data_IF_775016432743
#
_entry.id   IF_775016432743
#
_cell.length_a   1.000
_cell.length_b   1.000
_cell.length_c   1.000
_cell.angle_alpha   90.00
_cell.angle_beta   90.00
_cell.angle_gamma   90.00
#
_symmetry.space_group_name_H-M   'P 1'
#
loop_
_entity.id
_entity.type
_entity.pdbx_description
1 polymer ?
#
# COMPACT_ATOMS: atom_id res chain seq x y z
N UNK A 1 16.55 51.99 68.21
CA UNK A 1 16.51 51.95 66.77
C UNK A 1 17.22 51.07 66.05
N UNK A 2 16.88 50.14 65.09
CA UNK A 2 17.45 49.08 64.33
C UNK A 2 18.62 49.24 63.99
N UNK A 3 19.74 48.04 63.89
CA UNK A 3 20.85 47.96 63.18
C UNK A 3 21.40 46.34 63.02
N UNK A 4 20.79 45.98 61.73
CA UNK A 4 21.15 43.87 62.18
C UNK A 4 22.85 43.92 61.62
N UNK A 5 22.43 42.34 62.22
CA UNK A 5 23.60 41.16 61.89
C UNK A 5 23.87 41.32 60.24
N UNK A 6 25.12 41.23 59.89
CA UNK A 6 25.35 40.82 58.78
C UNK A 6 25.65 39.21 58.81
N UNK A 7 24.98 38.62 58.08
CA UNK A 7 25.69 36.76 57.73
C UNK A 7 26.51 36.90 56.96
N UNK A 8 28.08 36.73 56.92
CA UNK A 8 28.70 36.31 55.82
C UNK A 8 27.92 34.81 55.16
N UNK A 9 27.89 35.39 53.47
CA UNK A 9 27.15 34.11 53.04
C UNK A 9 28.50 33.34 52.46
N UNK A 10 29.00 32.19 52.85
CA UNK A 10 30.26 31.45 51.92
C UNK A 10 29.67 31.06 50.84
N UNK A 11 30.69 31.66 50.07
CA UNK A 11 30.01 30.95 48.57
C UNK A 11 30.98 30.14 47.86
N UNK A 12 30.35 28.62 48.33
CA UNK A 12 30.63 27.19 47.62
C UNK A 12 30.91 27.29 45.87
N UNK A 13 32.18 27.41 45.34
CA UNK A 13 32.62 27.31 44.41
C UNK A 13 32.37 25.93 43.86
N UNK A 14 31.29 25.62 43.34
CA UNK A 14 30.82 24.08 42.77
C UNK A 14 31.59 24.09 41.67
N UNK A 15 32.52 23.18 41.35
CA UNK A 15 33.37 22.64 40.16
C UNK A 15 32.01 21.88 39.34
N UNK A 16 31.90 22.33 38.30
CA UNK A 16 31.09 21.70 37.42
C UNK A 16 31.91 20.72 36.31
N UNK A 17 32.63 19.50 36.73
CA UNK A 17 32.92 18.27 36.43
C UNK A 17 32.32 18.55 34.49
N UNK A 18 33.23 18.85 33.71
CA UNK A 18 32.50 19.03 32.41
C UNK A 18 32.70 17.60 31.47
N UNK A 19 31.97 16.74 31.49
CA UNK A 19 31.90 15.35 31.03
C UNK A 19 32.18 15.81 29.94
N UNK A 20 33.09 14.87 29.30
CA UNK A 20 33.83 14.68 27.86
C UNK A 20 32.06 14.47 26.74
N UNK A 21 32.42 15.03 26.10
CA UNK A 21 31.61 14.96 24.86
C UNK A 21 31.66 14.32 24.11
N UNK A 22 30.90 12.90 24.64
CA UNK A 22 31.00 11.83 23.61
C UNK A 22 30.82 11.88 22.13
N UNK A 23 32.44 12.05 21.15
CA UNK A 23 32.58 11.91 20.07
C UNK A 23 31.29 10.97 19.33
N UNK A 24 30.33 11.31 18.68
CA UNK A 24 29.59 10.03 18.08
C UNK A 24 30.41 9.92 16.69
N UNK A 25 30.64 8.31 17.33
CA UNK A 25 30.74 7.32 16.23
C UNK A 25 30.28 7.46 15.34
N UNK A 26 29.90 7.43 13.70
CA UNK A 26 29.50 7.11 12.66
C UNK A 26 29.28 5.60 12.47
N UNK A 27 28.45 5.23 13.68
CA UNK A 27 27.84 3.85 13.88
C UNK A 27 26.87 3.77 12.62
N UNK A 28 26.51 2.42 11.62
CA UNK A 28 25.93 2.11 10.61
C UNK A 28 24.81 2.11 11.28
N UNK A 29 24.02 3.34 11.47
CA UNK A 29 22.53 3.15 12.17
C UNK A 29 21.49 2.15 10.90
N UNK A 30 21.16 1.12 11.13
CA UNK A 30 19.90 0.13 10.90
C UNK A 30 18.95 0.43 11.06
N UNK A 31 17.68 0.64 9.85
CA UNK A 31 16.65 0.82 9.65
C UNK A 31 15.63 -0.55 10.03
N UNK A 32 14.64 -0.73 11.01
CA UNK A 32 14.00 -1.46 10.81
C UNK A 32 12.84 -1.17 9.76
N UNK A 33 12.41 -2.53 8.94
CA UNK A 33 11.62 -2.07 7.93
C UNK A 33 10.15 -3.26 8.70
N UNK A 34 8.86 -2.09 8.32
CA UNK A 34 7.42 -2.60 8.47
C UNK A 34 6.87 -2.82 7.39
N UNK A 35 5.96 -3.73 7.04
CA UNK A 35 4.80 -4.10 5.95
C UNK A 35 3.45 -3.93 6.50
N UNK A 36 2.55 -3.10 6.04
CA UNK A 36 1.68 -3.18 7.02
C UNK A 36 1.31 -3.39 8.21
N UNK A 37 2.04 -2.70 8.82
CA UNK A 37 2.26 -2.57 10.60
C UNK A 37 3.06 -4.37 11.14
N UNK A 38 3.42 -4.89 9.85
CA UNK A 38 4.31 -6.27 10.45
C UNK A 38 5.43 -6.15 10.60
N UNK A 39 6.57 -6.48 11.26
CA UNK A 39 8.07 -6.22 11.42
C UNK A 39 8.42 -7.39 9.72
N UNK A 40 9.53 -6.69 8.99
CA UNK A 40 9.87 -7.86 7.97
C UNK A 40 11.05 -8.59 8.46
N UNK A 41 11.06 -9.93 7.86
CA UNK A 41 12.02 -10.88 7.91
C UNK A 41 13.01 -10.66 6.83
N UNK A 42 13.65 -9.42 6.80
CA UNK A 42 15.31 -9.33 6.02
C UNK A 42 16.32 -10.42 6.32
N UNK A 43 16.58 -10.58 4.96
CA UNK A 43 18.02 -11.75 4.79
C UNK A 43 18.81 -10.36 5.19
N UNK A 44 19.44 -9.85 4.93
CA UNK A 44 20.34 -9.01 4.90
C UNK A 44 19.95 -7.39 6.13
N UNK A 45 21.27 -6.77 6.42
CA UNK A 45 20.44 -5.37 7.34
C UNK A 45 20.05 -4.22 6.21
N UNK A 46 19.31 -4.08 6.55
CA UNK A 46 19.29 -2.46 5.74
C UNK A 46 20.22 -1.42 6.61
N UNK A 47 20.21 -0.80 5.42
CA UNK A 47 21.58 0.08 5.19
C UNK A 47 21.41 1.66 5.25
N UNK A 48 21.58 2.64 5.89
CA UNK A 48 21.34 4.06 6.13
C UNK A 48 21.93 4.78 5.50
N UNK A 49 22.36 5.42 4.08
CA UNK A 49 23.49 6.04 3.34
C UNK A 49 22.28 7.43 2.88
N UNK A 50 23.52 8.72 3.36
CA UNK A 50 22.51 9.99 3.14
C UNK A 50 21.50 9.74 2.90
N UNK A 51 20.71 9.89 4.19
CA UNK A 51 19.46 9.48 4.78
C UNK A 51 18.36 8.95 4.16
N UNK A 52 18.82 8.30 3.16
CA UNK A 52 18.29 7.08 2.33
C UNK A 52 18.19 5.92 2.91
N UNK A 53 17.17 4.85 3.24
CA UNK A 53 17.12 3.58 3.11
C UNK A 53 17.44 2.65 2.15
N UNK A 54 18.65 1.71 2.37
CA UNK A 54 18.48 0.56 1.39
C UNK A 54 18.34 -0.75 2.04
N UNK A 55 18.01 -1.68 1.10
CA UNK A 55 17.80 -2.89 1.17
C UNK A 55 18.47 -3.82 0.18
N UNK A 56 18.85 -5.33 0.55
CA UNK A 56 19.45 -5.86 -0.28
C UNK A 56 17.92 -5.97 -1.46
N UNK A 57 18.69 -6.27 -2.71
CA UNK A 57 17.66 -6.35 -3.95
C UNK A 57 16.86 -8.13 -3.55
N UNK A 58 17.23 -8.87 -3.45
CA UNK A 58 16.48 -9.75 -2.91
C UNK A 58 15.54 -9.55 -1.80
N UNK A 59 15.70 -8.78 -0.52
CA UNK A 59 14.64 -8.45 0.51
C UNK A 59 14.17 -7.50 -0.08
N UNK A 60 14.11 -6.52 -1.08
CA UNK A 60 13.02 -5.62 -1.96
C UNK A 60 12.09 -6.81 -2.62
N UNK A 61 13.01 -7.40 -3.27
CA UNK A 61 12.32 -8.34 -4.03
C UNK A 61 10.69 -9.38 -3.42
N UNK A 62 11.21 -9.45 -2.35
CA UNK A 62 10.13 -10.03 -0.88
C UNK A 62 9.32 -9.42 -0.44
N UNK A 63 9.65 -8.35 0.17
CA UNK A 63 8.97 -6.96 0.18
C UNK A 63 7.87 -6.45 -0.91
N UNK A 64 8.40 -6.73 -2.13
CA UNK A 64 7.14 -5.93 -2.78
C UNK A 64 6.48 -6.73 -4.00
N UNK A 65 6.79 -8.33 -3.54
CA UNK A 65 6.28 -9.61 -4.12
C UNK A 65 6.80 -9.84 -5.13
N UNK A 66 7.99 -9.44 -6.06
CA UNK A 66 8.49 -9.02 -7.23
C UNK A 66 9.52 -10.45 -7.22
N UNK A 67 9.99 -10.08 -8.42
CA UNK A 67 11.26 -11.38 -9.40
C UNK A 67 12.60 -10.51 -9.14
N UNK A 68 13.27 -10.58 -8.67
CA UNK A 68 14.95 -10.24 -8.77
C UNK A 68 15.86 -11.18 -9.65
N UNK A 69 16.74 -10.45 -10.53
CA UNK A 69 17.50 -11.25 -11.68
C UNK A 69 18.77 -9.97 -11.16
N UNK A 70 20.07 -10.86 -11.25
CA UNK A 70 20.99 -9.93 -11.56
C UNK A 70 22.11 -11.09 -12.93
N UNK A 71 22.22 -10.45 -14.06
CA UNK A 71 23.05 -10.79 -14.96
C UNK A 71 24.42 -9.93 -14.89
N UNK A 72 25.49 -10.32 -14.75
CA UNK A 72 26.80 -8.68 -14.85
C UNK A 72 25.87 -7.63 -13.89
N UNK A 73 26.26 -6.89 -14.86
CA UNK A 73 26.65 -5.38 -14.11
C UNK A 73 24.62 -5.02 -14.61
N UNK A 74 23.82 -5.75 -14.94
CA UNK A 74 21.79 -5.30 -14.91
C UNK A 74 21.47 -6.07 -13.72
N UNK A 75 21.12 -5.10 -13.03
CA UNK A 75 19.81 -5.90 -11.93
C UNK A 75 18.56 -5.38 -12.60
N UNK A 76 17.80 -6.38 -12.39
CA UNK A 76 16.50 -6.31 -13.02
C UNK A 76 15.56 -6.75 -11.95
N UNK A 77 14.36 -6.20 -11.30
CA UNK A 77 13.40 -5.87 -10.72
C UNK A 77 12.17 -6.25 -11.78
N UNK A 78 11.12 -7.19 -11.20
CA UNK A 78 9.83 -7.08 -12.21
C UNK A 78 9.02 -6.85 -11.40
N UNK A 79 8.06 -5.92 -10.96
CA UNK A 79 6.80 -5.45 -10.16
C UNK A 79 5.98 -5.97 -11.11
N UNK A 80 5.00 -6.93 -10.96
CA UNK A 80 3.80 -6.70 -11.80
C UNK A 80 4.39 -6.82 -13.29
N UNK A 81 3.46 -6.10 -13.88
CA UNK A 81 4.24 -6.10 -15.02
C UNK A 81 5.17 -4.42 -15.08
N UNK A 82 5.34 -3.71 -14.50
CA UNK A 82 6.38 -2.97 -14.12
C UNK A 82 7.87 -3.53 -14.55
N UNK A 83 8.82 -3.17 -15.26
CA UNK A 83 10.36 -3.54 -15.21
C UNK A 83 11.01 -2.91 -14.79
N UNK A 84 12.19 -2.98 -13.83
CA UNK A 84 12.70 -2.10 -13.58
C UNK A 84 14.05 -2.72 -13.49
N UNK A 85 15.22 -1.66 -14.40
CA UNK A 85 16.48 -2.41 -14.47
C UNK A 85 17.49 -1.08 -13.78
N UNK A 86 18.23 -1.60 -13.03
CA UNK A 86 19.65 -0.92 -12.78
C UNK A 86 20.86 -1.16 -13.35
N UNK A 87 21.58 -0.41 -13.98
CA UNK A 87 22.50 -0.37 -14.70
C UNK A 87 23.50 -0.21 -13.43
N UNK A 88 24.73 -0.97 -12.82
CA UNK A 88 24.98 -1.19 -11.91
C UNK A 88 26.63 -0.23 -11.53
N UNK A 89 27.48 -0.26 -13.41
CA UNK A 89 28.46 0.60 -13.20
C UNK A 89 27.84 1.86 -14.19
N UNK A 90 26.51 2.40 -14.55
CA UNK A 90 26.48 3.24 -14.93
C UNK A 90 25.84 4.01 -13.88
N UNK A 91 25.64 3.85 -12.80
CA UNK A 91 24.60 4.11 -12.41
C UNK A 91 23.60 4.57 -12.38
N UNK A 92 23.00 4.47 -13.48
CA UNK A 92 21.37 4.61 -14.29
C UNK A 92 20.39 3.40 -13.42
N UNK A 93 19.11 4.09 -13.92
CA UNK A 93 17.93 3.12 -13.84
C UNK A 93 17.12 3.27 -15.10
N UNK A 94 16.55 2.84 -15.27
CA UNK A 94 15.17 2.34 -16.70
C UNK A 94 14.08 1.89 -15.75
N UNK A 95 12.83 2.20 -16.06
CA UNK A 95 11.40 1.81 -15.67
C UNK A 95 10.70 1.54 -17.00
N UNK A 96 10.61 0.73 -17.31
CA UNK A 96 9.58 -0.13 -18.23
C UNK A 96 10.56 0.59 -19.87
N UNK A 97 11.67 0.01 -20.01
CA UNK A 97 12.68 0.78 -21.03
C UNK A 97 12.64 2.07 -20.89
N UNK A 98 12.44 2.67 -20.37
CA UNK A 98 12.80 4.34 -20.28
C UNK A 98 14.06 4.78 -19.20
N UNK A 99 15.00 5.54 -19.57
CA UNK A 99 15.55 6.42 -18.21
C UNK A 99 14.61 7.49 -17.42
N UNK A 100 15.04 7.27 -16.42
CA UNK A 100 14.59 8.05 -14.84
C UNK A 100 15.23 8.91 -14.65
N UNK A 101 15.57 10.07 -15.33
CA UNK A 101 16.01 11.38 -14.99
C UNK A 101 15.84 11.50 -12.86
N UNK A 102 17.29 10.93 -12.45
CA UNK A 102 16.95 11.61 -10.85
C UNK A 102 15.99 10.06 -10.25
N UNK A 103 16.28 8.87 -10.95
CA UNK A 103 16.14 7.85 -10.35
C UNK A 103 17.21 7.29 -9.61
N UNK A 104 16.40 6.57 -8.18
CA UNK A 104 18.17 6.47 -7.06
C UNK A 104 18.79 5.12 -7.77
N UNK A 105 20.19 5.36 -7.98
CA UNK A 105 20.96 4.19 -7.93
C UNK A 105 21.25 3.40 -6.98
N UNK A 106 21.37 2.25 -7.55
CA UNK A 106 21.38 1.13 -6.87
C UNK A 106 23.20 0.85 -6.11
N UNK A 107 23.01 0.58 -5.23
CA UNK A 107 24.74 0.99 -4.13
C UNK A 107 25.36 -0.89 -4.53
N UNK A 108 26.73 -1.13 -4.69
CA UNK A 108 27.10 -2.77 -4.42
C UNK A 108 27.77 -2.67 -3.70
N UNK A 109 27.72 -3.52 -2.49
CA UNK A 109 28.54 -4.20 -1.38
C UNK A 109 29.06 -5.02 -1.51
N UNK A 110 30.17 -5.44 -1.97
CA UNK A 110 30.88 -6.58 -2.32
C UNK A 110 30.04 -7.64 -3.22
N UNK A 111 29.42 -8.26 -3.29
CA UNK A 111 28.65 -9.15 -3.67
C UNK A 111 27.01 -9.03 -4.18
N UNK A 112 26.54 -7.65 -3.12
CA UNK A 112 25.30 -7.33 -2.62
C UNK A 112 24.87 -6.65 -3.26
N UNK A 113 24.10 -6.56 -4.07
CA UNK A 113 23.12 -4.97 -4.62
C UNK A 113 22.22 -4.41 -3.73
N UNK A 114 22.59 -3.36 -3.42
CA UNK A 114 21.40 -2.84 -2.41
C UNK A 114 20.87 -1.35 -3.45
N UNK A 115 19.04 -1.47 -3.01
CA UNK A 115 18.21 -0.83 -3.84
C UNK A 115 17.42 0.07 -2.79
N UNK A 116 17.15 1.18 -3.59
CA UNK A 116 16.77 2.38 -2.65
C UNK A 116 15.39 1.95 -2.34
N UNK A 117 14.84 1.71 -1.17
CA UNK A 117 13.75 0.88 -0.72
C UNK A 117 12.57 2.15 -1.16
N UNK A 118 12.55 2.94 -0.17
CA UNK A 118 11.47 4.01 -0.44
C UNK A 118 11.08 4.94 -1.65
N UNK A 119 11.93 4.87 -3.12
CA UNK A 119 11.90 4.89 -4.28
C UNK A 119 10.91 3.56 -5.00
N UNK A 120 11.60 2.29 -4.75
CA UNK A 120 10.87 1.25 -5.27
C UNK A 120 9.32 0.77 -4.83
N UNK A 121 9.07 1.76 -3.45
CA UNK A 121 7.93 1.15 -2.84
C UNK A 121 6.68 2.35 -3.49
N UNK A 122 7.36 3.16 -3.68
CA UNK A 122 6.80 4.57 -4.48
C UNK A 122 6.26 3.67 -6.25
N UNK A 123 7.42 3.28 -6.89
CA UNK A 123 7.33 2.34 -8.21
C UNK A 123 6.04 1.36 -7.77
N UNK A 124 6.35 0.67 -6.95
CA UNK A 124 5.17 -0.24 -6.87
C UNK A 124 3.69 0.22 -6.55
N UNK A 125 3.81 1.43 -6.16
CA UNK A 125 2.33 2.33 -5.97
C UNK A 125 2.22 2.01 -4.60
N UNK A 126 2.62 1.92 -3.53
CA UNK A 126 2.97 2.04 -2.16
C UNK A 126 2.82 3.16 -1.59
N UNK A 127 2.84 3.07 -0.33
CA UNK A 127 3.67 4.33 0.25
C UNK A 127 4.36 3.51 1.19
N UNK A 128 5.36 4.93 1.66
CA UNK A 128 6.68 4.91 2.78
C UNK A 128 6.58 5.57 3.59
N UNK A 129 6.33 5.55 5.04
CA UNK A 129 6.55 6.72 6.12
C UNK A 129 7.16 6.00 7.28
N UNK A 130 8.03 7.12 7.89
CA UNK A 130 8.18 6.85 9.46
C UNK A 130 7.30 6.21 10.38
N UNK A 131 7.38 5.95 11.22
CA UNK A 131 6.61 5.22 12.03
C UNK A 131 7.38 5.62 13.44
N UNK A 132 7.10 6.47 13.79
CA UNK A 132 7.59 7.23 15.21
C UNK A 132 7.79 6.47 16.58
N UNK A 133 6.91 5.61 16.82
CA UNK A 133 6.30 5.04 17.81
C UNK A 133 7.30 4.06 17.39
N UNK A 134 7.15 3.49 16.78
CA UNK A 134 8.11 1.82 16.44
C UNK A 134 9.13 2.06 15.90
N UNK A 135 10.07 3.31 15.90
CA UNK A 135 11.47 3.74 15.12
C UNK A 135 12.16 2.91 14.01
N UNK A 136 10.78 2.99 12.73
CA UNK A 136 10.86 1.84 11.60
C UNK A 136 10.49 2.70 10.53
N UNK A 137 11.09 1.78 9.56
CA UNK A 137 10.57 2.28 7.77
C UNK A 137 9.25 1.40 7.78
N UNK A 138 8.04 1.44 7.68
CA UNK A 138 6.92 1.43 7.31
C UNK A 138 6.57 1.49 5.83
N UNK A 139 6.10 0.50 5.03
CA UNK A 139 5.05 0.01 3.87
C UNK A 139 4.06 0.22 4.00
N UNK A 140 3.23 0.90 3.16
CA UNK A 140 1.71 0.64 3.69
C UNK A 140 1.65 0.53 2.27
N UNK A 141 0.82 -0.82 1.83
CA UNK A 141 0.54 -1.62 0.62
C UNK A 141 -1.05 -1.04 0.12
N UNK A 142 -0.88 0.07 -0.71
CA UNK A 142 -1.85 0.90 -1.50
C UNK A 142 -2.69 -0.33 -2.09
N UNK A 143 -2.04 -1.52 -2.54
CA UNK A 143 -3.17 -1.96 -3.45
C UNK A 143 -3.69 -3.50 -2.81
N UNK A 144 -3.79 -3.68 -1.34
CA UNK A 144 -4.75 -4.61 -0.22
C UNK A 144 -5.04 -3.71 0.88
N UNK A 145 -5.62 -3.12 0.63
CA UNK A 145 -6.89 -2.35 1.52
C UNK A 145 -7.41 -3.54 2.44
N UNK A 146 -7.44 -3.98 3.41
CA UNK A 146 -7.48 -5.54 4.33
C UNK A 146 -9.08 -4.93 4.56
N UNK A 147 -9.23 -3.85 4.49
CA UNK A 147 -11.06 -3.16 4.77
C UNK A 147 -11.69 -3.57 3.55
N UNK A 148 -11.38 -4.13 2.90
CA UNK A 148 -12.28 -4.20 1.16
C UNK A 148 -11.52 -5.56 0.14
N UNK A 149 -11.86 -6.99 0.43
CA UNK A 149 -11.42 -7.98 -0.32
C UNK A 149 -12.44 -8.61 -1.16
N UNK A 150 -12.11 -8.25 -2.24
CA UNK A 150 -13.12 -9.28 -3.33
C UNK A 150 -13.22 -10.87 -2.74
N UNK A 151 -14.42 -11.43 -2.70
CA UNK A 151 -14.07 -12.85 -2.71
C UNK A 151 -15.15 -14.08 -3.70
N UNK A 152 -14.56 -15.04 -3.27
CA UNK A 152 -15.25 -15.71 -4.23
C UNK A 152 -16.88 -16.82 -3.71
N UNK A 153 -18.03 -16.52 -4.54
CA UNK A 153 -18.61 -17.05 -3.92
C UNK A 153 -18.67 -18.80 -2.90
N UNK A 154 -18.01 -19.36 -3.68
CA UNK A 154 -17.87 -21.35 -3.58
C UNK A 154 -16.88 -20.79 -1.71
N UNK A 155 -16.26 -19.35 -1.47
CA UNK A 155 -15.61 -19.92 -0.20
C UNK A 155 -16.39 -19.29 0.34
N UNK A 156 -17.48 -18.86 0.32
CA UNK A 156 -18.22 -18.01 1.24
C UNK A 156 -19.54 -18.74 2.03
N UNK A 157 -20.51 -18.54 3.54
CA UNK A 157 -21.20 -19.84 4.05
C UNK A 157 -22.13 -19.89 3.23
N UNK A 158 -22.92 -20.78 3.39
CA UNK A 158 -24.44 -21.09 2.64
C UNK A 158 -25.37 -20.32 3.09
N UNK A 159 -25.66 -19.45 4.02
CA UNK A 159 -26.61 -18.62 4.31
C UNK A 159 -26.21 -17.32 3.15
N UNK A 160 -24.35 -17.00 3.10
CA UNK A 160 -24.13 -16.31 2.48
C UNK A 160 -24.24 -16.12 1.07
N UNK A 161 -24.31 -17.15 0.30
CA UNK A 161 -24.52 -17.64 -0.64
C UNK A 161 -26.10 -17.20 -1.20
N UNK A 162 -26.72 -17.81 -0.42
CA UNK A 162 -28.66 -18.00 -0.39
C UNK A 162 -28.84 -16.20 -0.15
N UNK A 163 -28.29 -15.18 0.55
CA UNK A 163 -28.16 -13.71 0.53
C UNK A 163 -27.58 -13.19 -1.41
N UNK A 164 -26.65 -13.68 -1.10
CA UNK A 164 -26.29 -13.45 -2.98
C UNK A 164 -27.44 -14.03 -4.11
N UNK A 165 -28.00 -14.88 -3.89
CA UNK A 165 -28.80 -15.56 -4.81
C UNK A 165 -29.86 -14.59 -4.45
N UNK A 166 -30.69 -14.21 -3.34
CA UNK A 166 -31.93 -13.26 -3.34
C UNK A 166 -31.22 -12.06 -3.65
N UNK A 167 -29.77 -11.35 -4.09
CA UNK A 167 -29.64 -9.71 -3.99
C UNK A 167 -29.50 -9.57 -5.64
N UNK A 168 -28.45 -11.14 -6.23
CA UNK A 168 -27.96 -10.87 -7.15
C UNK A 168 -28.59 -10.33 -8.28
N UNK A 169 -29.65 -10.19 -8.98
CA UNK A 169 -31.05 -9.88 -9.77
C UNK A 169 -31.24 -8.51 -9.63
N UNK A 170 -30.97 -7.29 -8.46
CA UNK A 170 -31.43 -6.75 -7.90
C UNK A 170 -30.49 -5.60 -8.08
N UNK A 171 -30.42 -4.74 -8.91
CA UNK A 171 -29.15 -3.65 -8.71
C UNK A 171 -29.22 -2.61 -7.44
N UNK A 172 -27.96 -2.61 -7.70
CA UNK A 172 -27.76 -2.06 -6.05
C UNK A 172 -26.47 -2.66 -5.41
N UNK A 173 -25.91 -2.04 -4.17
CA UNK A 173 -24.81 -2.48 -3.35
C UNK A 173 -25.94 -2.97 -2.55
N UNK A 174 -25.61 -4.40 -2.06
CA UNK A 174 -26.38 -5.02 -1.08
C UNK A 174 -24.94 -5.48 0.26
N UNK A 175 -25.78 -5.35 1.46
CA UNK A 175 -24.82 -5.37 2.49
C UNK A 175 -25.63 -6.57 3.47
N UNK A 176 -25.18 -7.73 3.73
CA UNK A 176 -25.29 -8.68 5.06
C UNK A 176 -23.93 -8.52 5.87
N UNK A 177 -23.85 -8.06 7.00
CA UNK A 177 -22.90 -8.07 8.17
C UNK A 177 -21.97 -7.74 7.78
N UNK A 178 -20.36 -8.16 7.03
CA UNK A 178 -19.28 -7.68 6.65
C UNK A 178 -19.34 -8.50 5.36
N UNK A 179 -20.55 -8.80 4.44
CA UNK A 179 -20.13 -8.99 2.91
C UNK A 179 -21.22 -8.25 2.06
N UNK A 180 -20.33 -7.71 1.16
CA UNK A 180 -21.11 -6.39 0.19
C UNK A 180 -21.25 -7.50 -1.17
N UNK A 181 -22.43 -7.22 -1.61
CA UNK A 181 -22.75 -7.23 -3.19
C UNK A 181 -23.08 -6.55 -3.79
N UNK A 182 -21.94 -6.33 -4.89
CA UNK A 182 -22.43 -4.96 -6.26
C UNK A 182 -23.38 -5.81 -7.13
N UNK A 183 -24.48 -5.49 -7.11
CA UNK A 183 -25.30 -5.98 -8.28
C UNK A 183 -25.64 -5.44 -9.52
N UNK A 184 -24.92 -5.69 -10.69
CA UNK A 184 -25.83 -4.65 -11.86
C UNK A 184 -27.15 -4.84 -12.38
N UNK A 185 -27.48 -5.60 -11.84
CA UNK A 185 -28.87 -6.29 -11.71
C UNK A 185 -29.23 -7.13 -13.70
N UNK A 186 -29.98 -7.50 -13.50
CA UNK A 186 -30.81 -8.34 -14.63
C UNK A 186 -30.00 -7.31 -16.07
N UNK A 187 -28.91 -8.22 -16.78
CA UNK A 187 -28.30 -8.23 -17.80
C UNK A 187 -28.90 -8.53 -19.33
N UNK A 188 -28.53 -8.12 -20.53
CA UNK A 188 -28.94 -8.89 -21.22
C UNK A 188 -28.65 -10.44 -22.00
N UNK A 189 -26.79 -10.17 -21.87
CA UNK A 189 -26.20 -11.54 -22.04
C UNK A 189 -25.24 -11.50 -21.03
N UNK A 190 -24.54 -11.87 -20.81
CA UNK A 190 -23.03 -11.99 -20.03
C UNK A 190 -22.03 -11.73 -20.36
N UNK A 191 -22.38 -10.85 -21.28
CA UNK A 191 -20.85 -10.00 -21.59
C UNK A 191 -20.96 -8.58 -21.18
N UNK A 192 -21.89 -8.34 -20.30
CA UNK A 192 -22.36 -7.36 -19.37
C UNK A 192 -21.39 -7.34 -18.10
N UNK A 193 -20.92 -6.96 -17.33
CA UNK A 193 -19.63 -7.01 -16.52
C UNK A 193 -19.74 -5.71 -14.92
N UNK A 194 -18.55 -6.40 -14.22
CA UNK A 194 -18.57 -5.36 -13.22
C UNK A 194 -17.22 -5.80 -12.82
N UNK A 195 -16.72 -4.40 -13.00
CA UNK A 195 -15.28 -4.63 -12.57
C UNK A 195 -14.55 -3.33 -11.04
N UNK A 196 -13.75 -3.98 -10.29
CA UNK A 196 -13.65 -2.57 -9.17
C UNK A 196 -11.68 -2.74 -9.72
N UNK A 197 -11.95 -0.99 -10.19
CA UNK A 197 -10.83 -0.35 -10.76
C UNK A 197 -9.82 0.20 -9.68
N UNK A 198 -10.57 1.15 -8.59
CA UNK A 198 -9.23 1.47 -7.59
C UNK A 198 -10.12 1.46 -6.12
N UNK A 199 -9.57 1.16 -5.23
CA UNK A 199 -9.77 1.54 -3.94
C UNK A 199 -9.24 1.75 -2.87
N UNK A 200 -9.87 3.25 -2.67
CA UNK A 200 -8.80 4.18 -1.72
C UNK A 200 -9.31 4.74 -0.30
N UNK A 201 -8.59 4.79 0.64
CA UNK A 201 -8.98 5.49 2.08
C UNK A 201 -8.58 7.07 1.64
N UNK A 202 -9.57 7.64 2.07
CA UNK A 202 -9.55 9.55 2.34
C UNK A 202 -10.35 9.55 3.42
N UNK A 203 -9.36 10.30 4.91
CA UNK A 203 -9.76 10.42 5.89
C UNK A 203 -10.43 9.15 6.95
N UNK A 204 -11.64 9.55 7.23
CA UNK A 204 -12.80 8.63 8.09
C UNK A 204 -13.51 7.77 6.61
N UNK A 205 -13.10 7.85 5.74
CA UNK A 205 -14.47 7.07 4.42
C UNK A 205 -13.24 6.07 3.41
N UNK A 206 -14.23 4.89 2.89
CA UNK A 206 -13.25 4.24 2.19
C UNK A 206 -14.08 4.38 1.04
N UNK A 207 -13.32 4.64 -0.68
CA UNK A 207 -13.89 4.80 -1.87
C UNK A 207 -13.45 3.40 -2.56
N UNK A 208 -14.64 2.95 -2.95
CA UNK A 208 -14.21 1.63 -3.67
C UNK A 208 -15.07 2.35 -5.27
N UNK A 209 -14.38 2.22 -6.33
CA UNK A 209 -14.63 2.68 -7.31
C UNK A 209 -15.02 1.54 -8.60
N UNK A 210 -16.09 1.33 -8.91
CA UNK A 210 -16.62 0.16 -9.45
C UNK A 210 -16.90 0.75 -10.82
N UNK A 211 -16.09 -0.05 -12.28
CA UNK A 211 -16.90 0.08 -13.65
C UNK A 211 -17.69 -0.88 -13.88
N UNK A 212 -18.94 -0.43 -14.33
CA UNK A 212 -19.59 -1.52 -15.79
C UNK A 212 -19.41 -1.77 -16.83
N UNK A 213 -18.82 -2.95 -17.11
CA UNK A 213 -18.15 -3.43 -18.16
C UNK A 213 -19.27 -3.40 -19.37
N UNK A 214 -18.99 -2.83 -20.75
CA UNK A 214 -19.46 -3.43 -21.71
C UNK A 214 -19.27 -4.53 -22.77
N UNK A 215 -20.01 -5.45 -23.29
CA UNK A 215 -19.73 -6.44 -24.41
C UNK A 215 -18.20 -6.29 -24.97
N UNK A 216 -17.35 -6.84 -25.53
CA UNK A 216 -16.28 -6.74 -26.17
C UNK A 216 -16.51 -6.27 -27.52
N UNK A 217 -16.37 -5.51 -28.27
CA UNK A 217 -16.74 -5.36 -29.73
C UNK A 217 -16.50 -6.59 -30.83
N UNK A 218 -17.03 -6.61 -31.88
CA UNK A 218 -17.31 -8.02 -32.40
C UNK A 218 -17.07 -9.55 -31.67
N UNK A 219 -17.32 -9.53 -29.95
CA UNK A 219 -17.55 -10.84 -29.74
C UNK A 219 -18.86 -11.35 -29.66
N UNK A 220 -19.42 -12.33 -30.30
CA UNK A 220 -20.29 -13.13 -30.03
C UNK A 220 -20.90 -13.81 -28.94
N UNK A 221 -21.89 -13.15 -28.01
CA UNK A 221 -22.89 -13.55 -26.87
C UNK A 221 -24.24 -14.22 -26.77
N UNK A 222 -23.93 -15.40 -25.91
CA UNK A 222 -25.41 -15.93 -25.55
C UNK A 222 -26.47 -15.42 -25.48
N UNK A 223 -27.82 -15.45 -26.09
CA UNK A 223 -28.91 -14.76 -25.84
C UNK A 223 -29.58 -15.72 -24.54
N UNK A 224 -28.96 -14.91 -23.51
CA UNK A 224 -29.01 -15.38 -22.07
C UNK A 224 -29.55 -14.68 -21.22
N UNK A 225 -30.58 -14.37 -20.43
CA UNK A 225 -30.52 -12.89 -18.87
C UNK A 225 -28.89 -13.96 -17.88
N UNK A 226 -28.18 -13.11 -18.08
CA UNK A 226 -27.16 -12.83 -16.89
C UNK A 226 -27.60 -11.93 -15.37
N UNK A 227 -26.77 -12.13 -14.76
CA UNK A 227 -26.99 -11.27 -13.15
C UNK A 227 -25.26 -11.16 -13.25
N UNK A 228 -24.88 -9.87 -13.40
CA UNK A 228 -23.70 -9.84 -13.16
C UNK A 228 -23.47 -8.78 -11.76
N UNK A 229 -22.28 -9.56 -10.90
CA UNK A 229 -22.18 -9.40 -9.43
C UNK A 229 -20.70 -9.30 -8.69
N UNK A 230 -20.42 -8.49 -8.29
CA UNK A 230 -19.39 -8.65 -7.37
C UNK A 230 -19.46 -8.87 -5.82
N UNK A 231 -19.04 -9.98 -4.99
CA UNK A 231 -18.98 -10.06 -3.72
C UNK A 231 -17.70 -9.32 -3.30
N UNK A 232 -17.62 -8.95 -1.87
CA UNK A 232 -16.51 -8.28 -0.97
C UNK A 232 -16.59 -8.48 0.21
N UNK A 233 -15.77 -8.70 0.85
CA UNK A 233 -15.76 -8.85 2.46
C UNK A 233 -15.22 -7.46 3.42
N UNK A 234 -15.76 -6.56 3.88
CA UNK A 234 -15.21 -5.39 4.26
C UNK A 234 -15.33 -5.22 5.72
N UNK A 235 -13.84 -4.85 6.11
CA UNK A 235 -13.27 -4.60 7.86
C UNK A 235 -13.14 -3.69 7.67
N UNK A 236 -13.88 -2.49 7.93
CA UNK A 236 -13.69 -0.98 8.46
C UNK A 236 -13.11 -1.12 9.86
N UNK A 237 -12.47 0.20 10.36
CA UNK A 237 -11.98 0.52 11.39
C UNK A 237 -13.78 1.39 11.95
N UNK A 238 -13.72 1.33 13.38
CA UNK A 238 -14.76 1.97 13.73
C UNK A 238 -15.14 3.41 13.56
N UNK A 239 -16.24 4.23 12.72
CA UNK A 239 -16.55 5.17 12.63
C UNK A 239 -15.90 5.75 10.92
N UNK A 240 -15.28 4.69 10.37
CA UNK A 240 -15.35 4.58 9.00
C UNK A 240 -16.65 4.28 7.96
N UNK A 241 -16.84 4.87 7.18
CA UNK A 241 -17.93 4.95 6.01
C UNK A 241 -17.62 4.36 4.86
N UNK A 242 -18.00 3.75 3.89
CA UNK A 242 -17.80 3.13 2.59
C UNK A 242 -18.60 3.61 1.47
N UNK A 243 -17.92 4.23 0.65
CA UNK A 243 -18.74 4.77 -0.69
C UNK A 243 -18.74 3.53 -2.44
N UNK A 244 -19.51 3.68 -2.85
CA UNK A 244 -18.86 3.12 -3.88
C UNK A 244 -19.12 3.90 -4.82
N UNK A 245 -18.23 4.01 -6.10
CA UNK A 245 -18.74 5.58 -7.01
C UNK A 245 -17.99 4.66 -8.53
N UNK A 246 -18.99 5.20 -9.47
CA UNK A 246 -19.14 4.45 -10.74
C UNK A 246 -17.46 5.29 -10.82
N UNK A 247 -16.81 4.14 -11.77
CA UNK A 247 -15.32 4.83 -12.15
C UNK A 247 -15.21 5.65 -13.56
N UNK A 248 -16.20 5.62 -14.44
CA UNK A 248 -16.38 6.44 -15.31
C UNK A 248 -16.74 7.50 -15.28
N UNK A 249 -18.03 8.04 -14.11
CA UNK A 249 -18.41 9.08 -14.27
C UNK A 249 -18.16 9.52 -12.79
N UNK A 250 -16.92 9.05 -12.25
CA UNK A 250 -16.96 9.63 -10.62
C UNK A 250 -17.74 9.96 -9.75
N UNK A 251 -19.07 9.64 -10.14
CA UNK A 251 -20.93 10.08 -9.09
C UNK A 251 -20.74 8.57 -8.02
N UNK A 252 -22.00 8.89 -7.57
CA UNK A 252 -22.17 7.42 -6.77
C UNK A 252 -22.57 6.30 -7.70
N UNK A 253 -22.25 5.37 -7.48
CA UNK A 253 -22.00 3.72 -8.30
C UNK A 253 -23.93 3.73 -8.10
N UNK A 254 -24.68 3.37 -9.38
CA UNK A 254 -25.79 3.58 -9.52
C UNK A 254 -27.14 5.02 -8.97
N UNK A 255 -26.21 5.83 -9.37
CA UNK A 255 -27.31 7.19 -8.94
C UNK A 255 -27.56 7.57 -9.83
N UNK A 256 -29.07 8.21 -9.91
CA UNK A 256 -30.32 8.47 -10.53
C UNK A 256 -31.02 7.45 -11.52
N UNK A 257 -31.06 6.13 -10.67
CA UNK A 257 -31.97 5.33 -11.59
C UNK A 257 -33.01 4.62 -10.35
N UNK A 258 -33.84 4.69 -10.38
CA UNK A 258 -34.83 4.45 -8.51
C UNK A 258 -34.67 2.54 -8.84
N UNK A 259 -34.72 2.77 -7.76
CA UNK A 259 -34.91 1.12 -6.96
C UNK A 259 -35.88 1.20 -6.90
N UNK A 260 -36.57 0.22 -8.36
CA UNK A 260 -38.21 -0.59 -8.65
C UNK A 260 -38.78 -0.90 -7.18
N UNK A 261 -39.51 -0.24 -5.99
CA UNK A 261 -40.55 -0.09 -5.39
C UNK A 261 -41.35 -1.80 -5.69
#
# INVERSE_FOLDING_TARGET
>A
MRGKTWMAVALSLQLFAVAPALAATGGTQTATVLVDGKAAALQKQAILQQQKTYVSAADAASLLQAAWTLDGQKGQLKLGERTIVFQLDAETVTVDGKPVAGGEAALVRGKEVYVPLRWLVEQAGHEIAWNEEKKAVEIVSKAQNDAFVLVDEKQLSKEEQDFIESVKGKRGVHQRGDLYVIARGQAPHPGYGLQVTKVEQKWEQLFVYVKQTEPAPGMMYPQVIAYPYLTAKVKLPPYTTISFIDADTNKPLFEGQAQGQ
#
